data_IF_219151049589
#
_entry.id   IF_219151049589
#
_cell.length_a   1.000
_cell.length_b   1.000
_cell.length_c   1.000
_cell.angle_alpha   90.00
_cell.angle_beta   90.00
_cell.angle_gamma   90.00
#
_symmetry.space_group_name_H-M   'P 1'
#
loop_
_entity.id
_entity.type
_entity.pdbx_description
1 polymer ?
#
# COMPACT_ATOMS: atom_id res chain seq x y z
N UNK A 1 21.57 11.87 -9.51
CA UNK A 1 19.97 10.85 -8.70
C UNK A 1 20.51 9.65 -8.13
N UNK A 2 21.19 8.83 -8.98
CA UNK A 2 21.36 7.45 -8.36
C UNK A 2 23.07 7.64 -7.64
N UNK A 3 23.82 8.97 -7.54
CA UNK A 3 25.30 8.15 -6.87
C UNK A 3 25.30 8.46 -5.45
N UNK A 4 23.92 8.54 -5.04
CA UNK A 4 24.17 9.05 -3.51
C UNK A 4 22.75 8.01 -2.63
N UNK A 5 22.65 7.10 -3.26
CA UNK A 5 20.98 6.07 -2.73
C UNK A 5 19.91 7.19 -1.96
N UNK A 6 19.49 8.35 -2.60
CA UNK A 6 18.56 9.06 -2.07
C UNK A 6 17.63 9.22 -2.96
N UNK A 7 16.74 8.99 -2.55
CA UNK A 7 15.07 8.92 -4.15
C UNK A 7 14.31 9.48 -3.06
N UNK A 8 13.55 10.64 -3.92
CA UNK A 8 12.85 11.95 -3.67
C UNK A 8 11.33 10.60 -2.83
N UNK A 9 10.17 11.14 -2.27
CA UNK A 9 9.30 10.70 -1.57
C UNK A 9 8.28 10.03 -3.06
N UNK A 10 8.79 10.78 -3.84
CA UNK A 10 7.44 10.87 -5.21
C UNK A 10 8.55 9.60 -5.98
N UNK A 11 9.86 9.75 -6.39
CA UNK A 11 10.16 8.46 -7.07
C UNK A 11 9.97 6.90 -6.72
N UNK A 12 10.65 7.14 -4.75
CA UNK A 12 10.14 5.90 -4.32
C UNK A 12 8.64 5.70 -4.29
N UNK A 13 7.38 6.47 -4.56
CA UNK A 13 6.28 6.29 -4.76
C UNK A 13 5.96 5.78 -5.74
N UNK A 14 6.58 6.18 -6.97
CA UNK A 14 6.46 5.81 -8.71
C UNK A 14 6.77 3.97 -8.68
N UNK A 15 8.28 3.80 -7.98
CA UNK A 15 8.41 2.55 -8.01
C UNK A 15 7.94 1.89 -7.23
N UNK A 16 7.59 2.02 -6.12
CA UNK A 16 6.70 1.18 -5.58
C UNK A 16 5.03 0.52 -6.30
N UNK A 17 4.64 1.62 -6.79
CA UNK A 17 3.76 1.62 -7.66
C UNK A 17 3.64 1.02 -8.56
N UNK A 18 4.32 0.84 -9.53
CA UNK A 18 5.23 0.11 -10.54
C UNK A 18 4.96 -1.37 -10.25
N UNK A 19 6.20 -1.21 -8.83
CA UNK A 19 6.04 -3.13 -8.60
C UNK A 19 4.71 -3.52 -8.04
N UNK A 20 4.18 -2.82 -7.70
CA UNK A 20 2.65 -3.03 -6.92
C UNK A 20 2.04 -3.73 -7.96
N UNK A 21 1.57 -2.89 -8.95
CA UNK A 21 0.96 -3.70 -9.81
C UNK A 21 0.94 -4.07 -10.62
N UNK A 22 2.42 -5.32 -10.98
CA UNK A 22 2.96 -6.05 -11.20
C UNK A 22 2.66 -7.59 -10.77
N UNK A 23 2.83 -6.79 -9.14
CA UNK A 23 2.46 -8.03 -7.94
C UNK A 23 0.76 -8.18 -8.00
N UNK A 24 -0.22 -7.11 -8.02
CA UNK A 24 -1.99 -7.08 -8.33
C UNK A 24 -2.19 -8.06 -9.27
N UNK A 25 -1.57 -8.13 -10.77
CA UNK A 25 -1.65 -8.77 -11.67
C UNK A 25 -1.12 -10.42 -11.24
N UNK A 26 -0.23 -11.06 -11.06
CA UNK A 26 0.23 -11.69 -10.68
C UNK A 26 -0.90 -12.75 -9.68
N UNK A 27 -1.13 -12.00 -8.79
CA UNK A 27 -2.26 -12.20 -8.06
C UNK A 27 -3.26 -12.59 -8.15
N UNK A 28 -4.28 -11.97 -9.29
CA UNK A 28 -5.21 -11.88 -9.93
C UNK A 28 -5.40 -12.92 -11.12
N UNK A 29 -4.02 -13.89 -11.67
CA UNK A 29 -3.48 -14.53 -12.36
C UNK A 29 -4.08 -16.32 -11.22
N UNK A 30 -2.85 -16.05 -10.43
CA UNK A 30 -2.99 -17.22 -9.75
C UNK A 30 -4.33 -17.28 -9.13
N UNK A 31 -5.36 -16.41 -8.61
CA UNK A 31 -6.96 -16.52 -8.25
C UNK A 31 -7.61 -17.43 -8.98
N UNK A 32 -7.68 -17.06 -10.46
CA UNK A 32 -8.18 -17.56 -11.18
C UNK A 32 -7.60 -18.74 -11.49
N UNK A 33 -8.33 -19.80 -11.18
CA UNK A 33 -8.27 -21.17 -11.48
C UNK A 33 -9.17 -21.87 -13.12
N UNK A 34 -10.67 -21.15 -13.11
CA UNK A 34 -11.33 -21.49 -14.24
C UNK A 34 -11.53 -20.78 -15.56
N UNK A 35 -11.08 -21.29 -16.66
CA UNK A 35 -11.52 -20.88 -17.93
C UNK A 35 -10.09 -20.64 -19.01
N UNK A 36 -10.60 -21.29 -20.10
CA UNK A 36 -9.65 -21.48 -21.33
C UNK A 36 -9.11 -20.27 -22.24
N UNK A 37 -9.07 -19.48 -21.73
CA UNK A 37 -8.44 -18.36 -22.60
C UNK A 37 -7.45 -17.93 -22.09
N UNK A 38 -6.43 -18.84 -22.21
CA UNK A 38 -4.99 -18.54 -22.24
C UNK A 38 -4.56 -17.20 -22.86
N UNK A 39 -4.70 -15.94 -22.48
CA UNK A 39 -3.94 -14.53 -23.22
C UNK A 39 -2.65 -14.86 -22.71
N UNK A 40 -1.60 -13.96 -23.57
CA UNK A 40 -0.36 -14.78 -24.03
C UNK A 40 -0.04 -14.33 -22.09
N UNK A 41 -0.77 -13.26 -21.54
CA UNK A 41 0.00 -12.87 -20.44
C UNK A 41 -0.13 -13.86 -19.06
N UNK A 42 -1.04 -15.10 -19.19
CA UNK A 42 -1.16 -16.09 -18.28
C UNK A 42 -0.12 -16.87 -18.54
N UNK A 43 0.67 -17.14 -19.94
CA UNK A 43 1.97 -18.35 -20.04
C UNK A 43 3.10 -16.92 -19.28
N UNK A 44 2.88 -15.84 -19.23
CA UNK A 44 3.94 -15.15 -18.68
C UNK A 44 3.61 -15.03 -17.11
N UNK A 45 2.84 -14.81 -16.93
CA UNK A 45 2.97 -15.21 -15.20
C UNK A 45 3.23 -16.38 -14.51
N UNK A 46 2.42 -17.37 -15.40
CA UNK A 46 3.15 -18.96 -14.88
C UNK A 46 4.41 -19.53 -15.07
N UNK A 47 5.13 -18.74 -16.06
CA UNK A 47 6.70 -19.09 -16.40
C UNK A 47 7.40 -17.73 -15.24
N UNK A 48 6.86 -16.13 -15.01
CA UNK A 48 7.70 -15.52 -13.42
C UNK A 48 7.06 -16.56 -12.40
N UNK A 49 6.52 -17.22 -12.17
CA UNK A 49 6.17 -17.99 -11.12
C UNK A 49 6.81 -19.08 -10.85
N UNK A 50 7.12 -19.70 -11.67
CA UNK A 50 7.61 -20.71 -11.97
C UNK A 50 9.37 -20.33 -11.93
N UNK A 51 9.97 -20.07 -12.50
CA UNK A 51 11.28 -19.19 -12.56
C UNK A 51 11.74 -18.86 -10.91
N UNK A 52 10.72 -18.06 -10.82
CA UNK A 52 10.67 -17.05 -8.93
C UNK A 52 10.80 -17.87 -8.13
N UNK A 53 10.15 -19.37 -8.25
CA UNK A 53 10.05 -20.14 -6.82
C UNK A 53 10.29 -21.34 -6.96
N UNK A 54 11.25 -21.61 -8.27
CA UNK A 54 12.06 -22.56 -8.32
C UNK A 54 11.28 -23.66 -8.66
N UNK A 55 10.45 -23.63 -10.13
CA UNK A 55 9.41 -24.56 -9.74
C UNK A 55 9.71 -25.14 -11.55
N UNK A 56 9.12 -25.95 -11.91
CA UNK A 56 9.57 -26.86 -12.98
C UNK A 56 8.14 -27.94 -13.32
N UNK A 57 7.82 -27.67 -14.54
CA UNK A 57 6.95 -28.90 -15.03
C UNK A 57 6.88 -29.89 -14.78
N UNK A 58 6.06 -31.14 -14.40
CA UNK A 58 6.61 -32.27 -14.41
C UNK A 58 5.90 -32.81 -15.52
N UNK A 59 6.37 -33.90 -16.33
CA UNK A 59 5.61 -34.15 -17.66
C UNK A 59 3.91 -34.22 -17.46
N UNK A 60 3.57 -34.70 -16.30
CA UNK A 60 2.20 -34.56 -16.33
C UNK A 60 0.93 -33.91 -15.69
N UNK A 61 -0.09 -33.96 -16.23
CA UNK A 61 -1.01 -32.23 -16.19
C UNK A 61 -1.00 -32.62 -14.80
N UNK A 62 -0.87 -31.05 -14.03
CA UNK A 62 -1.37 -30.60 -12.66
C UNK A 62 -0.19 -31.09 -11.92
N UNK A 63 1.17 -31.11 -12.15
CA UNK A 63 2.07 -31.38 -11.10
C UNK A 63 3.24 -30.43 -11.44
N UNK A 64 4.08 -29.75 -10.23
CA UNK A 64 5.19 -29.24 -10.35
C UNK A 64 6.07 -30.26 -9.64
N UNK A 65 7.41 -30.19 -10.31
CA UNK A 65 8.82 -30.21 -9.45
C UNK A 65 9.57 -29.29 -8.59
N UNK A 66 9.33 -29.15 -7.47
CA UNK A 66 10.03 -28.49 -6.55
C UNK A 66 11.27 -28.30 -6.44
N UNK A 67 11.96 -27.25 -7.04
CA UNK A 67 13.64 -27.36 -6.81
C UNK A 67 14.04 -27.58 -5.60
N UNK A 68 13.79 -26.46 -4.29
CA UNK A 68 13.90 -25.92 -3.28
C UNK A 68 13.15 -26.00 -2.29
N UNK A 69 13.01 -27.60 -1.27
CA UNK A 69 12.14 -27.84 -0.27
C UNK A 69 12.30 -26.52 0.64
N UNK A 70 13.52 -26.11 0.96
CA UNK A 70 13.20 -25.19 1.69
C UNK A 70 13.31 -23.76 2.02
N UNK A 71 12.80 -23.14 0.61
CA UNK A 71 12.53 -22.15 0.16
C UNK A 71 11.26 -21.33 0.89
N UNK A 72 11.42 -20.42 1.37
CA UNK A 72 10.44 -19.43 2.33
C UNK A 72 9.45 -19.36 2.04
N UNK A 73 9.09 -19.31 0.08
CA UNK A 73 7.46 -19.32 -0.22
C UNK A 73 7.05 -20.35 0.32
N UNK A 74 7.22 -21.59 0.56
CA UNK A 74 6.81 -22.60 0.46
C UNK A 74 6.16 -23.11 2.17
N UNK A 75 4.75 -22.41 2.40
CA UNK A 75 4.17 -22.33 3.00
C UNK A 75 4.13 -24.22 4.34
N UNK A 76 4.12 -23.83 5.67
CA UNK A 76 3.78 -25.23 5.93
C UNK A 76 3.43 -26.00 5.43
N UNK A 77 1.69 -25.65 5.12
CA UNK A 77 0.65 -26.55 4.64
C UNK A 77 1.28 -26.87 3.46
N UNK A 78 1.93 -26.44 1.98
CA UNK A 78 2.73 -26.69 1.29
C UNK A 78 3.07 -27.67 1.44
N UNK A 79 4.66 -27.42 1.90
CA UNK A 79 5.48 -28.91 2.80
C UNK A 79 4.95 -29.46 3.04
N UNK A 80 4.07 -30.20 3.66
CA UNK A 80 2.94 -31.20 4.13
C UNK A 80 2.20 -31.59 2.75
N UNK A 81 2.30 -30.61 1.55
CA UNK A 81 1.43 -31.12 0.82
C UNK A 81 2.45 -31.71 -0.18
N UNK A 82 3.51 -31.85 -0.25
CA UNK A 82 4.71 -32.21 -0.47
C UNK A 82 4.48 -33.86 -0.94
N UNK A 83 4.71 -34.97 -2.59
CA UNK A 83 4.99 -36.23 -2.58
C UNK A 83 6.08 -36.02 -3.15
N UNK A 84 6.70 -37.52 -2.86
CA UNK A 84 8.39 -37.44 -2.59
C UNK A 84 7.83 -38.81 -3.63
N UNK A 85 8.66 -38.36 -4.87
CA UNK A 85 9.01 -39.29 -5.84
C UNK A 85 10.45 -39.76 -6.04
N UNK A 86 11.31 -40.47 -5.61
CA UNK A 86 12.84 -40.84 -5.52
C UNK A 86 13.45 -39.55 -4.73
N UNK A 87 13.52 -38.77 -5.97
CA UNK A 87 14.84 -37.38 -5.24
C UNK A 87 13.91 -36.25 -5.69
N UNK A 88 12.65 -36.17 -6.15
CA UNK A 88 11.65 -35.25 -6.98
C UNK A 88 10.79 -35.08 -5.22
N UNK A 89 10.44 -33.65 -5.17
CA UNK A 89 9.61 -33.02 -4.35
C UNK A 89 8.29 -32.84 -5.43
N UNK A 90 7.67 -33.35 -5.57
CA UNK A 90 6.30 -32.72 -6.56
C UNK A 90 5.00 -32.23 -5.34
N UNK A 91 4.22 -30.85 -6.18
CA UNK A 91 3.63 -30.14 -5.41
C UNK A 91 2.91 -30.26 -6.55
N UNK A 92 0.81 -30.44 -5.91
CA UNK A 92 0.17 -29.92 -6.86
C UNK A 92 -0.26 -28.11 -7.46
N UNK A 93 -0.54 -28.04 -8.80
CA UNK A 93 -0.60 -26.67 -8.96
C UNK A 93 -1.91 -26.33 -8.35
N UNK A 94 -3.00 -26.42 -7.28
CA UNK A 94 -3.73 -26.08 -6.81
C UNK A 94 -2.87 -25.25 -5.30
N UNK A 95 -1.96 -26.43 -4.97
CA UNK A 95 -0.69 -25.91 -3.64
C UNK A 95 0.38 -25.23 -3.89
N UNK A 96 0.80 -25.03 -4.92
CA UNK A 96 1.52 -23.89 -5.80
C UNK A 96 1.37 -22.51 -5.86
N UNK A 97 -0.04 -22.79 -6.32
CA UNK A 97 -1.00 -21.38 -6.41
C UNK A 97 -1.11 -20.77 -4.80
N UNK A 98 -1.56 -21.62 -3.93
CA UNK A 98 -2.40 -21.12 -2.76
C UNK A 98 -0.95 -20.45 -2.28
N UNK A 99 0.50 -21.49 -1.92
CA UNK A 99 1.53 -20.78 -1.64
C UNK A 99 2.19 -19.65 -1.94
N UNK A 100 1.99 -19.40 -3.70
CA UNK A 100 2.37 -18.59 -4.16
C UNK A 100 2.10 -17.25 -4.14
N UNK A 101 0.47 -17.79 -3.85
CA UNK A 101 -0.33 -16.28 -3.08
C UNK A 101 -0.19 -15.49 -2.15
N UNK A 102 -0.19 -16.09 -0.69
CA UNK A 102 0.17 -16.42 0.50
C UNK A 102 1.83 -15.71 0.41
N UNK A 103 2.47 -15.95 -0.37
CA UNK A 103 4.22 -15.90 -0.03
C UNK A 103 3.71 -14.15 -1.01
N UNK A 104 3.29 -13.48 -1.96
CA UNK A 104 3.06 -12.16 -2.68
C UNK A 104 2.48 -11.31 -2.06
N UNK A 105 1.36 -12.05 -1.10
CA UNK A 105 0.36 -10.98 -0.36
C UNK A 105 1.37 -10.48 1.10
N UNK A 106 1.99 -11.53 1.15
CA UNK A 106 2.92 -11.33 2.45
C UNK A 106 4.28 -10.14 1.91
N UNK A 107 4.74 -10.36 0.79
CA UNK A 107 5.93 -9.76 0.23
C UNK A 107 5.09 -8.00 0.04
N UNK A 108 4.15 -8.05 -0.62
CA UNK A 108 3.50 -6.79 -0.98
C UNK A 108 3.20 -6.27 0.51
N UNK A 109 2.39 -7.04 1.14
CA UNK A 109 2.33 -6.05 2.96
C UNK A 109 3.53 -5.84 3.53
N UNK A 110 4.59 -6.65 3.47
CA UNK A 110 5.88 -6.54 3.93
C UNK A 110 6.70 -5.24 3.23
N UNK A 111 7.00 -5.23 1.54
CA UNK A 111 7.35 -4.14 1.54
C UNK A 111 6.51 -2.63 1.29
N UNK A 112 5.18 -3.02 0.82
CA UNK A 112 4.18 -1.97 1.40
C UNK A 112 4.96 -1.32 3.06
N UNK A 113 4.57 -2.06 3.82
CA UNK A 113 5.26 -1.41 5.37
C UNK A 113 6.54 -0.75 5.29
N UNK A 114 7.68 -1.32 4.79
CA UNK A 114 8.40 -0.72 4.46
C UNK A 114 9.18 0.74 3.72
N UNK A 115 8.29 0.79 2.84
CA UNK A 115 8.18 1.54 1.82
C UNK A 115 7.13 3.17 2.94
N UNK A 116 6.70 2.47 3.45
CA UNK A 116 5.91 3.57 4.33
C UNK A 116 6.59 3.73 5.69
N UNK A 117 7.48 2.99 6.04
CA UNK A 117 8.66 3.53 6.95
C UNK A 117 9.86 4.40 6.47
N UNK A 118 10.21 4.35 5.42
CA UNK A 118 10.52 5.53 4.45
C UNK A 118 9.89 6.99 4.57
N UNK A 119 8.78 6.16 3.93
CA UNK A 119 8.11 7.82 3.68
C UNK A 119 7.93 8.98 5.15
N UNK A 120 7.43 7.88 6.21
CA UNK A 120 7.43 8.57 7.74
C UNK A 120 8.40 9.24 8.01
N UNK A 121 9.75 8.17 7.78
CA UNK A 121 11.00 9.40 8.33
C UNK A 121 11.18 10.59 7.38
N UNK A 122 10.77 10.38 6.18
CA UNK A 122 10.78 11.83 5.33
C UNK A 122 10.27 12.74 6.09
N UNK A 123 8.99 12.74 6.72
CA UNK A 123 7.81 13.59 6.98
C UNK A 123 8.38 13.93 8.40
N UNK A 124 9.15 13.47 9.27
CA UNK A 124 9.77 13.36 10.93
C UNK A 124 10.59 14.28 10.82
N UNK A 125 11.92 14.03 9.59
CA UNK A 125 12.69 14.86 9.78
C UNK A 125 12.86 16.11 9.04
N UNK A 126 11.57 16.12 8.10
CA UNK A 126 11.10 17.69 7.35
C UNK A 126 10.37 18.56 8.46
N UNK A 127 11.12 18.93 9.31
CA UNK A 127 10.21 20.34 10.45
C UNK A 127 10.81 21.32 9.65
N UNK A 128 11.85 21.81 8.84
CA UNK A 128 12.04 22.79 7.77
C UNK A 128 11.08 23.29 6.77
N UNK A 129 11.06 24.37 6.89
CA UNK A 129 10.20 24.81 5.82
C UNK A 129 10.15 24.95 4.21
N UNK A 130 11.36 24.14 3.80
CA UNK A 130 11.72 23.97 2.57
C UNK A 130 11.38 23.45 1.60
N UNK A 131 9.94 23.26 1.63
CA UNK A 131 8.82 23.10 1.05
C UNK A 131 7.73 22.52 1.31
N UNK A 132 6.30 23.07 2.09
CA UNK A 132 5.25 22.62 2.61
C UNK A 132 4.64 21.50 1.60
N UNK A 133 5.18 21.86 0.16
CA UNK A 133 4.49 21.07 -0.91
C UNK A 133 4.65 19.32 -0.84
N UNK A 134 6.14 19.43 -0.73
CA UNK A 134 6.52 18.07 -0.58
C UNK A 134 6.19 17.01 0.34
N UNK A 135 5.99 17.86 1.67
CA UNK A 135 5.15 16.95 2.64
C UNK A 135 4.39 17.01 2.81
N UNK A 136 2.95 18.54 2.36
CA UNK A 136 1.85 17.52 2.04
C UNK A 136 1.70 16.34 1.12
N UNK A 137 2.71 16.70 -0.02
CA UNK A 137 2.58 15.60 -0.99
C UNK A 137 2.91 13.86 -0.55
N UNK A 138 4.17 13.87 0.34
CA UNK A 138 4.55 12.91 0.84
C UNK A 138 3.82 12.09 1.61
N UNK A 139 2.78 13.49 2.70
CA UNK A 139 1.41 12.93 3.41
C UNK A 139 0.43 12.11 2.62
N UNK A 140 -0.37 12.40 1.50
CA UNK A 140 -1.30 11.76 0.68
C UNK A 140 -0.53 10.85 0.31
N UNK A 141 0.97 10.57 0.35
CA UNK A 141 0.96 9.34 -0.45
C UNK A 141 1.26 8.28 0.67
N UNK A 142 1.48 8.50 1.59
CA UNK A 142 1.47 7.86 3.24
C UNK A 142 0.47 7.41 2.94
N UNK A 143 -1.02 8.06 3.31
CA UNK A 143 -2.48 7.97 3.09
C UNK A 143 -2.98 6.66 2.09
N UNK A 144 -2.56 7.03 1.11
CA UNK A 144 -2.91 6.39 -0.01
C UNK A 144 -2.16 4.66 -0.05
N UNK A 145 -0.93 4.75 0.53
CA UNK A 145 -0.45 3.10 0.33
C UNK A 145 -1.04 2.42 1.56
N UNK A 146 -1.22 3.58 2.44
CA UNK A 146 -1.70 2.70 3.60
C UNK A 146 -3.42 1.91 3.59
N UNK A 147 -4.07 3.18 3.09
CA UNK A 147 -5.61 2.51 2.65
C UNK A 147 -5.82 1.71 1.48
N UNK A 148 -4.32 1.19 0.66
CA UNK A 148 -4.84 -0.26 -0.04
C UNK A 148 -4.69 -1.30 0.96
N UNK A 149 -3.84 -1.17 2.19
CA UNK A 149 -3.92 -2.60 3.14
C UNK A 149 -5.33 -2.47 4.42
N UNK A 150 -6.25 -1.56 3.81
CA UNK A 150 -7.51 -2.05 4.37
C UNK A 150 -8.04 -2.18 3.52
N UNK A 151 -7.74 -2.42 2.27
CA UNK A 151 -8.82 -3.11 1.53
C UNK A 151 -8.85 -4.55 1.82
N UNK A 152 -10.48 -5.27 1.72
CA UNK A 152 -10.09 -6.64 2.33
C UNK A 152 -9.35 -7.68 1.30
N UNK A 153 -9.17 -7.28 0.62
CA UNK A 153 -8.83 -7.85 -1.11
C UNK A 153 -7.13 -7.80 -0.30
N UNK A 154 -6.28 -7.09 0.42
CA UNK A 154 -5.09 -7.09 0.73
C UNK A 154 -4.80 -6.82 2.12
N UNK A 155 -5.49 -7.14 3.05
CA UNK A 155 -6.19 -7.15 4.40
C UNK A 155 -5.17 -8.09 4.81
N UNK A 156 -4.10 -8.16 5.83
CA UNK A 156 -3.85 -10.12 6.16
C UNK A 156 -3.40 -9.00 8.14
N UNK A 157 -4.67 -9.92 8.57
CA UNK A 157 -5.13 -9.49 9.96
C UNK A 157 -3.81 -9.14 11.02
N UNK A 158 -2.73 -10.22 10.66
CA UNK A 158 -1.88 -9.41 11.63
C UNK A 158 -1.15 -7.92 11.23
N UNK A 159 -1.37 -7.57 10.50
CA UNK A 159 -0.48 -5.96 9.60
C UNK A 159 -1.65 -4.88 9.94
N UNK A 160 -2.44 -5.06 10.02
CA UNK A 160 -4.05 -4.24 9.71
C UNK A 160 -3.51 -3.10 11.21
N UNK A 161 -3.11 -3.78 12.28
CA UNK A 161 -2.97 -2.57 13.23
C UNK A 161 -2.06 -2.12 13.19
N UNK A 162 -0.58 -2.68 12.18
CA UNK A 162 0.41 -1.59 11.71
C UNK A 162 0.09 -0.64 10.78
N UNK A 163 -0.95 -0.68 10.27
CA UNK A 163 -0.99 0.42 8.98
C UNK A 163 -1.80 1.32 9.54
N UNK A 164 -2.24 1.25 11.00
CA UNK A 164 -3.61 2.26 11.53
C UNK A 164 -2.34 3.04 12.15
N UNK A 165 -1.57 3.15 12.42
CA UNK A 165 -0.61 4.12 12.66
C UNK A 165 -0.10 5.43 11.51
N UNK A 166 -0.53 5.08 10.47
CA UNK A 166 0.33 5.73 9.83
C UNK A 166 -1.04 6.63 8.81
N UNK A 167 -2.49 6.40 9.25
CA UNK A 167 -3.52 7.16 9.35
C UNK A 167 -3.51 7.92 10.76
N UNK A 168 -3.24 7.80 11.57
CA UNK A 168 -2.83 9.01 12.75
C UNK A 168 -1.59 9.95 12.68
N UNK A 169 -0.26 9.35 11.99
CA UNK A 169 0.26 10.41 11.32
C UNK A 169 0.20 11.33 10.38
N UNK A 170 -1.08 10.84 9.57
CA UNK A 170 -1.26 11.42 7.95
C UNK A 170 -2.09 12.41 8.87
N UNK A 171 -3.18 12.07 9.57
CA UNK A 171 -4.68 13.12 10.12
C UNK A 171 -3.56 14.20 11.30
N UNK A 172 -2.87 14.52 11.95
CA UNK A 172 -1.92 15.03 12.53
C UNK A 172 -1.12 15.64 11.57
N UNK A 173 -0.48 15.04 10.85
CA UNK A 173 0.63 16.08 9.95
C UNK A 173 -0.43 16.70 9.36
N UNK A 174 -1.46 16.56 8.12
CA UNK A 174 -2.20 17.04 7.43
C UNK A 174 -2.69 18.19 8.27
N UNK A 175 -3.09 18.17 9.46
CA UNK A 175 -4.13 18.71 9.94
C UNK A 175 -2.84 19.88 10.53
N UNK A 176 -1.90 19.67 11.27
CA UNK A 176 -0.82 21.03 10.90
C UNK A 176 -0.30 21.91 10.08
N UNK A 177 -0.58 21.15 9.53
CA UNK A 177 0.44 21.92 7.56
C UNK A 177 -1.09 22.97 7.52
N UNK A 178 -2.38 22.20 7.17
CA UNK A 178 -3.58 23.34 7.06
C UNK A 178 -3.91 24.35 7.83
N UNK A 179 -3.28 24.42 9.60
CA UNK A 179 -3.47 25.18 9.96
C UNK A 179 -2.13 26.30 9.89
N UNK A 180 -1.40 26.02 9.47
CA UNK A 180 -0.01 26.49 9.25
C UNK A 180 -0.22 27.74 7.63
N UNK A 181 -0.52 26.85 6.58
CA UNK A 181 -1.16 27.64 5.66
C UNK A 181 -1.82 28.58 5.84
N UNK A 182 -3.22 27.95 6.80
CA UNK A 182 -4.38 29.42 6.95
C UNK A 182 -3.75 30.34 8.19
N UNK A 183 -2.59 30.55 8.52
CA UNK A 183 -2.24 31.54 9.39
C UNK A 183 -0.89 31.85 8.43
N UNK A 184 -0.57 31.42 7.59
CA UNK A 184 0.73 32.35 7.22
C UNK A 184 -0.04 32.87 5.66
N UNK A 185 -0.88 32.68 5.19
CA UNK A 185 -1.69 33.61 3.74
C UNK A 185 -0.92 32.75 2.71
N UNK A 186 -0.25 31.71 3.12
CA UNK A 186 0.61 30.49 1.49
C UNK A 186 -0.10 29.38 0.99
N UNK A 187 -1.56 30.17 1.25
CA UNK A 187 -2.58 28.77 0.33
C UNK A 187 -2.02 28.59 -0.76
N UNK A 188 -2.16 29.59 -1.90
CA UNK A 188 -1.90 29.72 -3.07
C UNK A 188 -1.00 28.37 -3.87
N UNK A 189 -0.33 28.62 -2.73
CA UNK A 189 1.12 27.47 -3.69
C UNK A 189 0.36 25.88 -2.90
N UNK A 190 -0.44 25.78 -2.55
CA UNK A 190 -0.76 24.79 -1.96
C UNK A 190 -2.53 23.83 -1.97
N UNK A 191 -3.64 24.99 -2.34
CA UNK A 191 -4.37 24.76 -3.17
C UNK A 191 -4.32 23.87 -3.78
N UNK A 192 -3.76 23.89 -5.14
CA UNK A 192 -3.87 22.95 -5.65
C UNK A 192 -3.83 21.62 -5.54
N UNK A 193 -2.53 21.00 -4.00
CA UNK A 193 -2.60 19.73 -3.86
C UNK A 193 -3.81 19.38 -2.65
N UNK A 194 -4.47 20.41 -2.01
CA UNK A 194 -5.25 20.51 -0.94
C UNK A 194 -6.68 20.20 -1.99
N UNK A 195 -6.95 20.49 -3.23
CA UNK A 195 -7.81 20.46 -3.99
C UNK A 195 -8.35 18.91 -4.52
N UNK A 196 -7.21 17.93 -4.16
CA UNK A 196 -7.05 16.76 -4.70
C UNK A 196 -7.54 15.48 -4.19
N UNK A 197 -8.55 14.47 -5.14
CA UNK A 197 -9.32 13.61 -4.59
C UNK A 197 -9.01 12.96 -3.20
N UNK A 198 -7.23 12.80 -3.23
CA UNK A 198 -7.16 12.14 -1.90
C UNK A 198 -6.89 13.20 -0.84
N UNK A 199 -6.82 14.41 -0.63
CA UNK A 199 -6.55 15.53 0.44
C UNK A 199 -8.40 15.43 0.71
N UNK A 200 -9.56 15.81 -0.11
CA UNK A 200 -10.67 15.41 0.11
C UNK A 200 -11.22 13.98 1.05
N UNK A 201 -10.41 13.22 0.58
CA UNK A 201 -10.86 11.81 1.40
C UNK A 201 -10.35 11.84 2.88
N UNK A 202 -8.84 12.36 3.10
CA UNK A 202 -8.78 12.72 4.04
C UNK A 202 -8.79 13.89 5.23
N UNK A 203 -9.54 14.55 4.60
CA UNK A 203 -10.34 15.36 4.91
C UNK A 203 -11.29 14.92 5.64
N UNK A 204 -11.90 14.28 4.45
CA UNK A 204 -13.55 13.00 5.26
C UNK A 204 -13.25 12.48 6.61
N UNK A 205 -12.27 11.25 6.73
CA UNK A 205 -11.71 10.86 7.40
C UNK A 205 -11.26 11.40 8.66
N UNK A 206 -10.82 12.51 8.40
CA UNK A 206 -10.34 13.34 9.92
C UNK A 206 -11.86 14.00 10.51
N UNK A 207 -12.66 14.59 9.28
CA UNK A 207 -13.88 14.54 10.04
C UNK A 207 -14.42 13.84 11.01
N UNK A 208 -14.66 12.38 10.00
CA UNK A 208 -15.64 11.76 10.72
C UNK A 208 -15.08 10.94 12.44
N UNK A 209 -13.49 11.20 12.24
CA UNK A 209 -12.45 10.50 13.67
C UNK A 209 -13.31 11.73 14.40
N UNK A 210 -13.27 12.81 14.26
CA UNK A 210 -13.03 14.00 15.21
C UNK A 210 -14.70 13.99 15.45
N UNK A 211 -15.87 14.02 14.72
CA UNK A 211 -17.25 13.74 15.17
C UNK A 211 -17.71 12.67 15.70
N UNK A 212 -17.40 11.16 15.32
CA UNK A 212 -17.33 9.67 16.00
C UNK A 212 -16.25 9.62 17.28
N UNK A 213 -15.61 10.27 18.19
CA UNK A 213 -14.68 9.68 18.91
C UNK A 213 -14.70 7.91 19.39
N UNK A 214 -13.75 7.13 19.52
CA UNK A 214 -14.32 5.93 19.96
C UNK A 214 -14.58 5.61 21.38
N UNK A 215 -14.12 6.84 22.51
CA UNK A 215 -14.57 6.82 23.44
C UNK A 215 -15.97 7.62 23.80
N UNK A 216 -16.98 7.78 22.58
CA UNK A 216 -18.26 8.96 22.11
C UNK A 216 -17.93 10.14 23.17
N UNK A 217 -16.73 10.44 23.27
CA UNK A 217 -16.59 12.11 24.56
C UNK A 217 -15.86 13.17 23.27
N UNK A 218 -17.06 13.71 23.12
CA UNK A 218 -16.25 15.10 22.19
C UNK A 218 -15.59 15.89 22.71
N UNK A 219 -14.33 16.22 22.50
CA UNK A 219 -13.27 17.61 23.11
C UNK A 219 -13.32 18.49 22.35
N UNK A 220 -12.97 19.60 23.18
CA UNK A 220 -12.38 21.11 22.67
C UNK A 220 -11.66 21.09 21.60
N UNK A 221 -10.83 19.97 21.21
CA UNK A 221 -9.97 19.85 20.78
C UNK A 221 -10.40 19.32 19.39
N UNK A 222 -10.82 18.41 19.48
CA UNK A 222 -12.43 17.64 18.44
C UNK A 222 -12.86 18.63 17.49
N UNK A 223 -13.78 19.85 18.31
CA UNK A 223 -14.43 20.50 17.88
C UNK A 223 -13.53 21.59 16.87
N UNK A 224 -12.52 22.30 17.53
CA UNK A 224 -11.28 22.99 16.75
C UNK A 224 -11.00 22.73 15.28
N UNK A 225 -10.51 21.24 15.77
CA UNK A 225 -9.88 20.74 14.46
C UNK A 225 -10.94 20.54 13.14
N UNK A 226 -12.27 20.17 14.04
CA UNK A 226 -13.62 19.73 12.82
C UNK A 226 -13.89 21.16 12.30
N UNK A 227 -13.44 22.50 12.88
CA UNK A 227 -13.90 23.58 12.40
C UNK A 227 -13.05 24.45 11.77
N UNK A 228 -11.50 24.03 11.71
CA UNK A 228 -10.35 24.33 11.07
C UNK A 228 -10.72 23.51 9.59
N UNK A 229 -11.09 22.10 9.70
CA UNK A 229 -11.04 21.38 8.43
C UNK A 229 -12.36 22.23 7.52
N UNK A 230 -13.80 22.31 8.54
CA UNK A 230 -14.46 22.57 7.38
C UNK A 230 -14.38 24.02 7.08
N UNK A 231 -13.67 25.22 7.56
CA UNK A 231 -13.24 26.17 6.62
C UNK A 231 -12.44 26.14 5.95
N UNK A 232 -11.59 25.12 5.44
CA UNK A 232 -10.69 24.96 5.00
C UNK A 232 -11.05 24.58 3.67
N UNK A 233 -11.91 23.27 3.74
CA UNK A 233 -12.93 23.20 2.68
C UNK A 233 -13.90 24.29 1.87
N UNK A 234 -14.48 25.01 2.93
CA UNK A 234 -15.21 26.04 2.83
C UNK A 234 -14.32 27.13 1.33
N UNK A 235 -13.16 27.32 1.89
CA UNK A 235 -12.00 28.44 1.43
C UNK A 235 -11.90 28.00 -0.12
N UNK A 236 -11.86 26.01 -0.18
CA UNK A 236 -11.63 25.61 -1.61
C UNK A 236 -12.65 25.71 -2.86
N UNK A 237 -14.14 25.61 -2.33
CA UNK A 237 -15.00 25.89 -3.11
C UNK A 237 -15.12 27.32 -3.49
N UNK A 238 -14.76 28.32 -2.50
CA UNK A 238 -15.26 29.79 -2.98
C UNK A 238 -13.68 30.20 -4.11
N UNK A 239 -12.51 29.71 -4.28
CA UNK A 239 -11.85 29.55 -5.10
C UNK A 239 -11.66 28.82 -6.19
N UNK A 240 -12.41 28.06 -6.34
CA UNK A 240 -13.22 27.03 -7.61
C UNK A 240 -14.27 28.06 -8.70
N UNK A 241 -14.59 29.30 -7.88
CA UNK A 241 -15.88 30.01 -8.09
C UNK A 241 -14.99 31.57 -8.89
N UNK A 242 -13.96 31.59 -8.72
CA UNK A 242 -13.37 32.80 -9.05
C UNK A 242 -12.36 32.72 -10.24
#
# INVERSE_FOLDING_TARGET
MLASNQMSPQTLFYVWNHWKLIIIKVLSHLRHTDGPELNDYAVMYEDLCAKYFGLRKDGEVDRYVVLNINASWLSIAGRNSLQQDGNRCLLGVPQCHSCAQCFWMNELSSVGFSVLKKLESAVEISLKPASSYTLVRTILIINEIAKLFEEPQFSIPKSSKKFRSFFILCECRFFELVFLVWRDGTMGSLLCLLDSPAAYELIADSLSANLCPVNKNLTHGHLGRTTMLVLHAAHLGEARLS
#
